data_IF_890840209365
#
_entry.id   IF_890840209365
#
_cell.length_a   1.000
_cell.length_b   1.000
_cell.length_c   1.000
_cell.angle_alpha   90.00
_cell.angle_beta   90.00
_cell.angle_gamma   90.00
#
_symmetry.space_group_name_H-M   'P 1'
#
loop_
_entity.id
_entity.type
_entity.pdbx_description
1 polymer ?
#
# COMPACT_ATOMS: atom_id res chain seq x y z
N UNK A 1 26.42 20.28 6.99
CA UNK A 1 25.83 21.26 7.31
C UNK A 1 24.80 21.33 7.23
N UNK A 2 23.84 19.85 7.46
CA UNK A 2 23.31 19.85 8.40
C UNK A 2 22.26 20.42 8.92
N UNK A 3 20.76 19.76 8.72
CA UNK A 3 19.68 20.08 9.54
C UNK A 3 18.40 19.11 8.58
N UNK A 4 18.45 17.91 9.97
CA UNK A 4 17.61 16.98 9.71
C UNK A 4 16.03 17.78 10.42
N UNK A 5 14.82 17.66 9.93
CA UNK A 5 13.66 17.95 10.81
C UNK A 5 13.28 16.41 10.30
N UNK A 6 13.23 15.49 11.69
CA UNK A 6 12.21 14.33 11.88
C UNK A 6 10.82 14.96 12.11
N UNK A 7 9.92 14.58 11.33
CA UNK A 7 8.42 13.90 12.13
C UNK A 7 8.15 13.18 12.75
N UNK A 8 8.53 13.95 14.18
CA UNK A 8 7.64 13.29 15.37
C UNK A 8 6.49 12.63 15.31
N UNK A 9 6.27 11.47 15.58
CA UNK A 9 5.09 10.51 15.43
C UNK A 9 4.69 10.91 17.03
N UNK A 10 3.92 11.99 16.83
CA UNK A 10 3.30 12.51 18.87
C UNK A 10 2.18 11.51 19.04
N UNK A 11 2.40 10.30 19.39
CA UNK A 11 1.64 9.28 20.21
C UNK A 11 1.26 10.06 21.55
N UNK A 12 -0.12 10.81 21.38
CA UNK A 12 -0.55 11.76 22.40
C UNK A 12 -0.15 10.69 23.53
N UNK A 13 -0.25 10.63 24.89
CA UNK A 13 -0.62 10.04 25.95
C UNK A 13 -1.77 9.79 26.40
N UNK A 14 -2.18 8.41 26.64
CA UNK A 14 -3.59 8.67 27.01
C UNK A 14 -4.55 8.99 27.94
N UNK A 15 -5.27 9.90 27.67
CA UNK A 15 -5.96 11.21 28.93
C UNK A 15 -6.48 10.36 29.82
N UNK A 16 -6.11 10.97 30.95
CA UNK A 16 -6.49 10.22 32.69
C UNK A 16 -7.70 10.43 32.41
N UNK A 17 -8.75 9.59 32.63
CA UNK A 17 -10.28 9.90 33.05
C UNK A 17 -10.61 10.33 34.36
N UNK A 18 -11.22 11.44 34.19
CA UNK A 18 -11.36 12.56 35.72
C UNK A 18 -12.64 11.68 36.39
N UNK A 19 -13.49 10.97 35.80
CA UNK A 19 -15.00 10.74 35.82
C UNK A 19 -14.64 9.16 36.42
N UNK A 20 -14.85 8.14 38.13
CA UNK A 20 -14.92 7.10 38.12
C UNK A 20 -16.09 6.33 37.61
N UNK A 21 -17.16 6.88 36.86
CA UNK A 21 -18.14 6.38 36.52
C UNK A 21 -17.30 6.15 34.44
N UNK A 22 -17.01 7.38 34.13
CA UNK A 22 -16.32 6.81 33.09
C UNK A 22 -15.60 6.05 33.30
N UNK A 23 -14.61 6.07 34.27
CA UNK A 23 -13.90 4.72 34.18
C UNK A 23 -14.29 3.15 34.28
N UNK A 24 -14.73 3.28 34.52
CA UNK A 24 -16.21 2.30 34.93
C UNK A 24 -16.54 1.40 33.57
N UNK A 25 -17.29 2.42 32.85
CA UNK A 25 -17.68 2.49 31.31
C UNK A 25 -16.41 1.98 30.73
N UNK A 26 -15.55 2.82 30.74
CA UNK A 26 -14.60 1.98 29.75
C UNK A 26 -13.70 0.96 29.71
N UNK A 27 -13.51 0.64 31.28
CA UNK A 27 -13.06 -0.80 31.47
C UNK A 27 -14.16 -1.93 31.00
N UNK A 28 -15.75 -1.53 31.09
CA UNK A 28 -16.73 -2.46 30.59
C UNK A 28 -16.27 -2.41 29.03
N UNK A 29 -16.76 -1.43 28.32
CA UNK A 29 -16.64 -1.93 26.95
C UNK A 29 -15.11 -2.14 26.76
N UNK A 30 -14.01 -2.18 27.06
CA UNK A 30 -13.10 -2.69 27.01
C UNK A 30 -12.90 -4.36 26.76
N UNK A 31 -13.29 -4.77 28.07
CA UNK A 31 -13.55 -5.89 29.03
C UNK A 31 -14.53 -7.04 27.77
N UNK A 32 -15.78 -6.44 27.29
CA UNK A 32 -16.63 -6.98 26.37
C UNK A 32 -16.11 -7.00 25.15
N UNK A 33 -15.51 -6.40 24.53
CA UNK A 33 -15.00 -6.06 22.94
C UNK A 33 -13.26 -6.53 22.88
N UNK A 34 -12.69 -6.82 23.83
CA UNK A 34 -11.70 -7.37 23.68
C UNK A 34 -11.49 -9.37 23.12
N UNK A 35 -10.61 -9.33 22.50
CA UNK A 35 -10.23 -10.45 21.78
C UNK A 35 -11.49 -11.16 21.19
N UNK A 36 -12.34 -10.22 21.02
CA UNK A 36 -13.44 -11.00 19.78
C UNK A 36 -12.69 -11.32 18.19
N UNK A 37 -12.71 -11.83 18.10
CA UNK A 37 -12.42 -12.69 16.31
C UNK A 37 -14.36 -12.51 15.84
N UNK A 38 -14.11 -11.71 14.51
CA UNK A 38 -15.41 -11.38 13.19
C UNK A 38 -14.54 -11.55 12.32
N UNK A 39 -15.65 -11.74 10.98
CA UNK A 39 -15.40 -11.76 9.75
C UNK A 39 -16.19 -10.48 9.31
N UNK A 40 -15.19 -9.17 8.40
CA UNK A 40 -15.63 -8.55 7.80
C UNK A 40 -14.61 -8.13 6.32
N UNK A 41 -15.08 -6.81 6.06
CA UNK A 41 -15.00 -5.88 4.76
C UNK A 41 -13.89 -5.07 4.95
N UNK A 42 -12.98 -4.93 4.48
CA UNK A 42 -12.37 -3.79 4.37
C UNK A 42 -13.06 -2.64 2.92
N UNK A 43 -13.13 -1.82 3.24
CA UNK A 43 -13.99 -1.05 2.30
C UNK A 43 -13.44 0.00 1.23
N UNK A 44 -12.90 1.09 2.48
CA UNK A 44 -12.29 2.21 1.99
C UNK A 44 -11.61 2.92 3.01
N UNK A 45 -10.56 3.85 2.89
CA UNK A 45 -10.21 5.03 3.85
C UNK A 45 -10.59 6.40 3.45
N UNK A 46 -11.46 7.23 4.39
CA UNK A 46 -12.03 8.17 4.43
C UNK A 46 -11.83 9.22 5.10
N UNK A 47 -12.23 10.49 4.76
CA UNK A 47 -11.71 11.49 5.42
C UNK A 47 -12.42 12.08 6.38
N UNK A 48 -12.83 12.07 8.39
CA UNK A 48 -13.41 12.55 8.94
C UNK A 48 -12.85 13.84 9.29
N UNK A 49 -14.16 14.43 9.14
CA UNK A 49 -14.05 15.74 9.54
C UNK A 49 -13.78 16.31 10.81
N UNK A 50 -14.99 15.59 11.58
CA UNK A 50 -14.61 15.84 12.71
C UNK A 50 -13.50 15.69 13.60
N UNK A 51 -12.75 14.81 13.00
CA UNK A 51 -11.30 14.20 13.76
C UNK A 51 -10.31 14.77 12.96
N UNK A 52 -10.77 15.36 12.27
CA UNK A 52 -9.71 16.09 10.65
C UNK A 52 -8.70 14.49 10.52
N UNK A 53 -9.15 13.78 10.41
CA UNK A 53 -8.00 12.35 10.05
C UNK A 53 -8.88 11.76 9.08
N UNK A 54 -7.93 10.56 8.52
CA UNK A 54 -8.38 9.59 7.77
C UNK A 54 -8.65 8.55 8.89
N UNK A 55 -9.46 7.42 8.75
CA UNK A 55 -10.53 6.34 8.94
C UNK A 55 -10.55 5.74 8.22
N UNK A 56 -10.61 4.25 8.30
CA UNK A 56 -10.83 3.22 7.28
C UNK A 56 -11.86 2.45 7.73
N UNK A 57 -12.84 1.96 7.10
CA UNK A 57 -13.89 1.81 7.06
C UNK A 57 -14.28 0.37 7.06
N UNK A 58 -14.64 -0.41 8.00
CA UNK A 58 -14.76 -1.95 8.04
C UNK A 58 -16.30 -2.40 8.25
N UNK A 59 -16.92 -2.74 7.05
CA UNK A 59 -18.08 -3.63 7.46
C UNK A 59 -18.35 -4.63 8.29
N UNK A 60 -19.46 -5.24 9.36
CA UNK A 60 -18.94 -6.51 9.56
C UNK A 60 -20.15 -7.33 8.29
N UNK A 61 -19.57 -8.99 8.20
CA UNK A 61 -20.37 -9.60 7.63
C UNK A 61 -21.50 -10.21 7.86
N UNK A 62 -22.68 -10.28 6.97
CA UNK A 62 -24.33 -10.79 7.22
C UNK A 62 -24.14 -12.23 8.88
N UNK A 63 -23.68 -12.56 8.81
CA UNK A 63 -23.22 -14.31 9.86
C UNK A 63 -23.22 -13.13 11.37
N UNK A 64 -22.75 -11.92 11.50
CA UNK A 64 -22.05 -11.43 12.42
C UNK A 64 -23.04 -10.30 13.76
N UNK A 65 -24.27 -11.03 13.32
CA UNK A 65 -25.25 -10.45 14.23
C UNK A 65 -25.18 -10.14 15.59
N UNK A 66 -24.53 -11.16 16.13
CA UNK A 66 -24.34 -10.52 17.66
C UNK A 66 -23.56 -9.65 18.20
N UNK A 67 -22.15 -9.63 17.08
CA UNK A 67 -21.11 -8.72 17.56
C UNK A 67 -22.18 -7.50 16.97
N UNK A 68 -22.54 -7.14 15.72
CA UNK A 68 -23.41 -6.21 15.81
C UNK A 68 -24.76 -6.05 16.34
N UNK A 69 -25.51 -6.77 17.07
CA UNK A 69 -26.50 -5.97 18.31
C UNK A 69 -25.05 -5.06 19.65
N UNK A 70 -23.98 -6.14 19.79
CA UNK A 70 -23.66 -5.41 21.08
C UNK A 70 -22.61 -4.36 20.89
N UNK A 71 -22.65 -4.18 19.23
CA UNK A 71 -21.45 -3.08 19.23
C UNK A 71 -22.85 -1.51 18.97
N UNK A 72 -23.80 -1.83 18.48
CA UNK A 72 -24.88 -0.76 18.73
C UNK A 72 -24.99 -0.80 20.20
N UNK A 73 -25.17 -1.40 21.06
CA UNK A 73 -25.75 -1.15 22.20
C UNK A 73 -24.82 -0.30 22.94
N UNK A 74 -23.08 -0.55 22.81
CA UNK A 74 -22.26 0.27 23.07
C UNK A 74 -22.22 1.23 22.49
N UNK A 75 -22.35 1.34 21.39
CA UNK A 75 -22.61 2.70 20.45
C UNK A 75 -23.61 3.73 21.63
N UNK A 76 -24.76 3.25 21.34
CA UNK A 76 -25.73 4.13 22.07
C UNK A 76 -25.18 4.59 23.30
N UNK A 77 -24.98 3.66 24.27
CA UNK A 77 -24.45 3.79 25.69
C UNK A 77 -23.64 4.57 25.52
N UNK A 78 -22.51 4.84 25.19
CA UNK A 78 -21.56 5.98 24.30
C UNK A 78 -21.56 7.34 24.48
N UNK A 79 -22.89 6.90 23.54
CA UNK A 79 -23.30 8.19 22.72
C UNK A 79 -24.12 9.02 23.98
N UNK A 80 -25.23 7.98 24.79
CA UNK A 80 -25.82 8.65 25.86
C UNK A 80 -24.90 9.14 26.89
N UNK A 81 -24.01 8.68 27.28
CA UNK A 81 -22.76 9.09 27.93
C UNK A 81 -21.98 10.07 28.24
N UNK A 82 -21.43 10.51 26.50
CA UNK A 82 -20.92 11.39 26.27
C UNK A 82 -21.59 12.37 26.11
N UNK A 83 -22.84 12.73 25.53
CA UNK A 83 -23.88 13.39 25.16
C UNK A 83 -24.14 14.87 26.10
N UNK A 84 -23.92 13.99 26.94
CA UNK A 84 -24.29 15.41 28.49
C UNK A 84 -22.81 15.90 28.69
N UNK A 85 -21.34 15.57 28.06
CA UNK A 85 -20.48 15.58 29.06
C UNK A 85 -19.49 16.29 27.76
N UNK A 86 -19.19 15.62 26.40
CA UNK A 86 -18.44 16.16 25.52
C UNK A 86 -19.77 15.92 24.00
N UNK A 87 -19.94 17.10 23.51
CA UNK A 87 -21.16 16.71 22.39
C UNK A 87 -20.41 16.73 21.10
N UNK A 88 -19.21 17.02 20.98
CA UNK A 88 -17.81 16.81 20.15
C UNK A 88 -17.18 15.32 19.95
N UNK A 89 -17.62 14.67 20.79
CA UNK A 89 -16.73 13.12 20.65
C UNK A 89 -17.65 12.60 19.48
N UNK A 90 -16.11 11.82 18.57
CA UNK A 90 -16.85 11.32 17.65
C UNK A 90 -16.83 9.44 17.64
N UNK A 91 -17.81 8.96 17.58
CA UNK A 91 -17.58 7.63 18.00
C UNK A 91 -17.68 6.92 16.74
N UNK A 92 -16.82 6.14 16.76
CA UNK A 92 -16.08 5.26 15.42
C UNK A 92 -16.91 3.84 14.68
N UNK A 93 -18.37 3.99 15.10
CA UNK A 93 -19.34 2.89 15.18
C UNK A 93 -20.60 3.87 14.14
N UNK A 94 -21.19 2.72 13.42
CA UNK A 94 -22.09 3.75 13.01
C UNK A 94 -23.20 3.19 11.98
N UNK A 95 -24.06 2.85 12.01
CA UNK A 95 -25.01 1.95 11.32
C UNK A 95 -26.05 2.80 10.58
N UNK A 96 -26.65 1.99 9.33
CA UNK A 96 -27.29 2.66 8.00
C UNK A 96 -25.90 3.08 6.69
N UNK A 97 -27.11 2.90 5.57
CA UNK A 97 -26.43 3.08 4.52
C UNK A 97 -25.19 4.22 4.22
N UNK A 98 -24.30 4.16 4.21
CA UNK A 98 -22.99 4.94 4.21
C UNK A 98 -22.45 5.89 3.23
N UNK A 99 -22.82 7.06 3.60
CA UNK A 99 -23.08 7.87 2.74
C UNK A 99 -22.43 7.86 1.43
N UNK A 100 -22.74 8.05 -0.19
CA UNK A 100 -21.59 7.97 -0.97
C UNK A 100 -21.29 6.44 -1.47
N UNK A 101 -21.73 5.13 -0.61
CA UNK A 101 -21.51 3.97 -1.36
C UNK A 101 -23.11 3.61 -1.57
N UNK A 102 -23.21 3.96 -3.12
CA UNK A 102 -24.59 3.19 -3.58
C UNK A 102 -25.21 1.93 -4.27
N UNK A 103 -24.14 0.99 -3.64
CA UNK A 103 -24.20 -0.38 -3.76
C UNK A 103 -23.78 -0.98 -2.17
N UNK A 104 -25.18 -1.52 -1.59
CA UNK A 104 -25.15 -2.41 -0.53
C UNK A 104 -23.87 -3.58 -0.48
N UNK A 105 -23.15 -4.01 -0.14
CA UNK A 105 -22.33 -4.92 -0.70
C UNK A 105 -23.55 -6.27 -0.26
N UNK A 106 -23.80 -7.51 -1.34
CA UNK A 106 -24.62 -8.32 -0.90
C UNK A 106 -24.26 -9.34 0.75
N UNK A 107 -22.90 -9.22 0.80
CA UNK A 107 -22.70 -9.97 2.05
C UNK A 107 -22.46 -9.40 3.14
N UNK A 108 -22.61 -7.96 3.26
CA UNK A 108 -22.05 -7.39 4.60
C UNK A 108 -23.75 -6.91 5.20
N UNK A 109 -23.22 -6.51 6.51
CA UNK A 109 -24.55 -5.55 7.40
C UNK A 109 -24.20 -4.17 7.30
N UNK A 110 -25.18 -3.71 7.76
CA UNK A 110 -25.20 -1.74 7.55
C UNK A 110 -24.38 -1.02 8.80
N UNK A 111 -23.84 -2.39 9.81
CA UNK A 111 -22.86 -1.57 10.61
C UNK A 111 -21.46 -1.11 10.12
N UNK A 112 -20.80 -0.48 10.33
CA UNK A 112 -19.46 0.12 9.96
C UNK A 112 -18.78 0.77 11.08
N UNK A 113 -17.45 0.03 11.19
CA UNK A 113 -16.41 0.43 11.74
C UNK A 113 -15.07 0.71 11.59
N UNK A 114 -15.16 2.55 11.79
CA UNK A 114 -14.03 3.25 11.82
C UNK A 114 -12.89 2.96 12.48
N UNK A 115 -11.93 2.73 11.68
CA UNK A 115 -10.94 1.96 12.88
C UNK A 115 -9.41 2.55 11.59
N UNK A 116 -8.21 2.63 12.63
CA UNK A 116 -6.85 2.99 11.98
C UNK A 116 -6.19 1.79 11.76
N UNK A 117 -6.13 1.56 10.61
CA UNK A 117 -5.23 0.29 10.20
C UNK A 117 -4.09 0.57 9.95
N UNK A 118 -3.09 -0.28 9.76
CA UNK A 118 -1.75 0.05 9.14
C UNK A 118 -2.05 -0.90 7.70
N UNK A 119 -1.72 0.13 6.63
CA UNK A 119 -2.01 -0.63 5.09
C UNK A 119 -1.97 -1.44 4.88
N UNK A 120 -3.20 -1.85 4.39
CA UNK A 120 -4.21 -3.55 4.38
C UNK A 120 -5.33 -3.23 2.86
N UNK A 121 -4.76 -3.92 1.95
CA UNK A 121 -5.51 -4.48 1.00
C UNK A 121 -7.19 -4.17 1.22
N UNK A 122 -7.91 -3.95 0.03
CA UNK A 122 -9.22 -4.16 -0.05
C UNK A 122 -9.77 -5.59 -0.16
N UNK A 123 -11.07 -5.90 0.81
CA UNK A 123 -11.36 -7.25 0.69
C UNK A 123 -11.51 -7.48 2.13
N UNK A 124 -11.99 -8.78 1.88
CA UNK A 124 -12.61 -9.92 3.58
C UNK A 124 -11.76 -10.54 4.33
N UNK A 125 -11.58 -10.33 5.36
CA UNK A 125 -10.74 -10.33 6.12
C UNK A 125 -11.50 -11.04 7.52
N UNK A 126 -10.29 -12.10 8.58
CA UNK A 126 -10.54 -11.98 9.89
C UNK A 126 -9.72 -10.95 10.46
N UNK A 127 -10.87 -10.06 11.73
CA UNK A 127 -9.86 -9.25 12.73
C UNK A 127 -10.71 -9.57 13.75
N UNK A 128 -9.31 -9.33 14.66
CA UNK A 128 -9.48 -9.35 15.99
C UNK A 128 -9.81 -8.08 16.90
N UNK A 129 -10.40 -7.75 17.49
CA UNK A 129 -10.44 -6.53 18.37
C UNK A 129 -9.33 -6.54 19.50
N UNK A 130 -8.67 -6.16 19.22
CA UNK A 130 -7.65 -5.67 20.45
C UNK A 130 -8.53 -4.83 21.57
N UNK A 131 -8.65 -3.82 21.29
CA UNK A 131 -9.38 -2.76 22.77
C UNK A 131 -9.90 -1.61 21.52
N UNK A 132 -10.45 -1.08 22.57
CA UNK A 132 -11.72 0.46 22.44
C UNK A 132 -10.56 1.05 22.97
N UNK A 133 -10.06 2.10 22.08
CA UNK A 133 -9.21 3.82 22.43
C UNK A 133 -10.64 4.94 23.16
N UNK A 134 -10.05 5.17 24.02
CA UNK A 134 -10.77 6.69 24.25
C UNK A 134 -9.75 7.81 24.19
N UNK A 135 -9.91 8.76 22.91
CA UNK A 135 -9.01 9.58 22.86
C UNK A 135 -9.64 11.24 23.08
N UNK A 136 -9.61 12.32 23.37
CA UNK A 136 -10.22 13.25 23.68
C UNK A 136 -11.24 13.93 22.94
N UNK A 137 -11.17 13.35 21.43
CA UNK A 137 -12.20 14.18 20.09
C UNK A 137 -12.70 12.54 19.70
N UNK A 138 -12.24 11.57 19.96
CA UNK A 138 -12.97 10.36 19.67
C UNK A 138 -12.74 9.04 20.30
N UNK A 139 -13.80 7.90 19.94
CA UNK A 139 -13.72 6.88 20.38
C UNK A 139 -13.66 6.14 19.68
N UNK A 140 -12.84 4.96 18.87
CA UNK A 140 -12.22 4.39 18.33
C UNK A 140 -11.82 2.56 18.48
N UNK A 141 -12.03 1.67 17.68
CA UNK A 141 -11.48 0.44 17.76
C UNK A 141 -10.33 -0.28 17.85
N UNK A 142 -9.61 -0.49 18.02
CA UNK A 142 -8.03 -1.01 17.52
C UNK A 142 -8.53 -2.44 17.19
N UNK A 143 -8.24 -2.77 15.29
CA UNK A 143 -8.26 -4.16 14.89
C UNK A 143 -6.81 -4.60 14.94
N UNK A 144 -6.82 -5.87 14.87
CA UNK A 144 -5.75 -6.73 14.63
C UNK A 144 -5.88 -7.17 13.08
N UNK A 145 -5.67 -7.60 11.99
CA UNK A 145 -5.73 -8.41 10.80
C UNK A 145 -5.03 -9.86 11.30
N UNK A 146 -5.64 -11.01 11.34
CA UNK A 146 -5.71 -12.64 11.64
C UNK A 146 -5.14 -12.98 10.08
N UNK A 147 -6.56 -12.83 9.43
CA UNK A 147 -5.95 -13.94 8.30
C UNK A 147 -7.04 -12.90 7.42
N UNK A 148 -6.70 -13.47 5.90
CA UNK A 148 -7.57 -12.95 4.80
C UNK A 148 -8.38 -14.26 4.79
N UNK A 149 -9.57 -13.87 4.40
CA UNK A 149 -10.71 -14.91 3.65
C UNK A 149 -10.58 -14.81 2.32
N UNK A 150 -9.75 -16.13 1.77
CA UNK A 150 -10.13 -17.00 0.10
C UNK A 150 -11.39 -16.90 -0.07
N UNK A 151 -12.03 -15.80 -0.90
CA UNK A 151 -13.55 -15.88 -1.25
C UNK A 151 -13.70 -17.26 -1.70
N UNK A 152 -14.66 -18.31 -1.04
CA UNK A 152 -15.25 -19.70 -1.90
C UNK A 152 -15.74 -19.54 -2.55
N UNK A 153 -15.36 -19.66 -3.64
CA UNK A 153 -16.27 -19.40 -5.03
C UNK A 153 -17.42 -20.49 -4.79
N UNK A 154 -18.77 -20.35 -4.31
CA UNK A 154 -19.60 -21.16 -3.91
C UNK A 154 -20.17 -21.65 -5.37
N UNK A 155 -19.88 -23.11 -5.25
CA UNK A 155 -20.84 -23.62 -6.73
C UNK A 155 -21.99 -24.25 -6.73
N UNK A 156 -21.86 -23.16 -7.93
CA UNK A 156 -23.56 -22.96 -8.10
C UNK A 156 -24.34 -24.29 -8.34
N UNK A 157 -25.20 -24.76 -7.41
CA UNK A 157 -26.22 -25.76 -7.70
C UNK A 157 -26.53 -25.87 -8.74
N UNK A 158 -26.53 -26.86 -9.62
CA UNK A 158 -27.07 -26.99 -10.80
C UNK A 158 -28.13 -27.53 -10.07
N UNK A 159 -30.06 -27.37 -10.78
CA UNK A 159 -31.24 -27.63 -10.40
C UNK A 159 -31.18 -29.02 -10.53
N UNK A 160 -31.66 -29.74 -9.38
CA UNK A 160 -32.15 -31.26 -9.16
C UNK A 160 -33.25 -31.65 -10.58
N UNK A 161 -32.84 -32.18 -11.38
CA UNK A 161 -33.95 -33.42 -12.13
C UNK A 161 -33.91 -34.79 -11.62
N UNK A 162 -35.46 -35.14 -10.72
CA UNK A 162 -35.20 -36.48 -10.74
C UNK A 162 -35.90 -37.63 -11.69
N UNK A 163 -35.42 -38.75 -11.39
CA UNK A 163 -35.84 -39.64 -11.87
C UNK A 163 -35.22 -40.55 -13.50
N UNK A 164 -34.44 -41.37 -13.30
CA UNK A 164 -35.13 -42.97 -14.02
C UNK A 164 -34.30 -44.00 -13.10
N UNK A 165 -34.94 -45.02 -12.52
CA UNK A 165 -34.56 -45.78 -11.99
C UNK A 165 -34.17 -47.20 -13.52
N UNK A 166 -33.20 -48.25 -12.93
CA UNK A 166 -33.39 -49.37 -12.96
C UNK A 166 -32.24 -50.30 -13.36
N UNK A 167 -31.65 -50.61 -12.23
CA UNK A 167 -31.40 -52.30 -11.97
C UNK A 167 -29.58 -52.72 -12.46
N UNK A 168 -29.21 -53.22 -11.56
CA UNK A 168 -27.86 -54.55 -11.82
C UNK A 168 -27.19 -54.86 -12.77
N UNK A 169 -26.21 -54.98 -13.07
CA UNK A 169 -25.75 -56.37 -12.81
C UNK A 169 -24.12 -56.77 -12.68
N UNK A 170 -23.51 -57.59 -12.08
CA UNK A 170 -22.53 -57.43 -11.81
C UNK A 170 -21.49 -57.90 -12.67
N UNK A 171 -20.00 -57.82 -12.43
CA UNK A 171 -18.79 -58.65 -12.36
C UNK A 171 -17.59 -57.87 -13.00
N UNK A 172 -16.58 -57.96 -12.84
CA UNK A 172 -14.71 -57.10 -13.01
C UNK A 172 -14.09 -57.82 -13.72
N UNK A 173 -13.65 -57.11 -14.82
CA UNK A 173 -12.54 -57.56 -15.80
C UNK A 173 -11.51 -55.67 -15.60
N UNK A 174 -9.82 -56.18 -15.01
CA UNK A 174 -8.82 -56.22 -15.64
C UNK A 174 -8.65 -54.85 -16.42
N UNK A 175 -7.79 -53.86 -15.91
CA UNK A 175 -6.53 -53.54 -16.83
C UNK A 175 -6.31 -52.58 -18.02
N UNK A 176 -6.55 -51.55 -18.59
CA UNK A 176 -5.68 -51.08 -19.08
C UNK A 176 -5.31 -49.68 -18.30
N UNK A 177 -3.85 -49.39 -18.73
CA UNK A 177 -3.04 -47.84 -18.27
C UNK A 177 -3.46 -46.88 -18.86
N UNK A 178 -3.20 -45.29 -18.47
CA UNK A 178 -2.42 -44.26 -18.66
C UNK A 178 -2.71 -43.08 -17.60
N UNK A 179 -2.19 -43.52 -16.84
CA UNK A 179 -1.29 -42.06 -15.84
C UNK A 179 -0.69 -41.55 -16.42
N UNK A 180 -0.57 -39.89 -17.19
CA UNK A 180 0.64 -39.73 -16.45
C UNK A 180 0.65 -38.99 -15.23
N UNK A 181 1.23 -39.31 -14.70
CA UNK A 181 2.28 -38.35 -13.14
C UNK A 181 2.22 -36.95 -13.84
N UNK A 182 2.45 -35.85 -13.44
CA UNK A 182 3.32 -34.99 -13.45
C UNK A 182 3.17 -34.56 -11.89
N UNK A 183 4.16 -34.52 -11.04
CA UNK A 183 4.38 -34.24 -9.80
C UNK A 183 4.28 -32.72 -10.02
N UNK A 184 3.82 -32.70 -8.34
CA UNK A 184 4.18 -31.31 -7.64
C UNK A 184 5.74 -30.68 -8.13
N UNK A 185 5.67 -30.33 -8.77
CA UNK A 185 7.17 -29.11 -8.75
C UNK A 185 6.36 -27.83 -8.03
N UNK A 186 7.11 -27.27 -7.01
CA UNK A 186 7.52 -25.80 -7.04
C UNK A 186 8.31 -25.11 -7.71
N UNK A 187 7.77 -23.81 -8.16
CA UNK A 187 8.57 -22.80 -8.51
C UNK A 187 8.79 -23.30 -10.29
N UNK A 188 7.85 -22.24 -10.93
CA UNK A 188 8.19 -22.09 -12.54
C UNK A 188 7.58 -20.39 -11.94
N UNK A 189 8.02 -19.33 -13.10
CA UNK A 189 8.00 -18.10 -13.21
C UNK A 189 6.93 -18.16 -14.16
N UNK A 190 5.91 -17.34 -13.55
CA UNK A 190 4.57 -17.59 -14.68
C UNK A 190 5.10 -16.43 -15.62
N UNK A 191 5.61 -16.74 -17.01
CA UNK A 191 6.22 -16.35 -18.26
C UNK A 191 5.29 -15.81 -18.60
N UNK A 192 5.17 -14.45 -19.89
CA UNK A 192 4.23 -13.84 -20.38
C UNK A 192 3.52 -14.53 -21.80
N UNK A 193 4.28 -15.53 -21.77
CA UNK A 193 4.46 -16.64 -22.73
C UNK A 193 2.96 -17.57 -22.55
N UNK A 194 2.86 -17.96 -21.11
CA UNK A 194 1.76 -18.96 -20.72
C UNK A 194 0.34 -17.82 -20.52
N UNK A 195 0.48 -16.79 -20.78
CA UNK A 195 -0.61 -16.03 -20.88
C UNK A 195 -0.82 -15.72 -22.03
N UNK A 196 -0.28 -15.64 -23.33
CA UNK A 196 -0.33 -15.17 -24.79
C UNK A 196 -1.39 -16.84 -25.23
N UNK A 197 -0.42 -17.72 -24.36
CA UNK A 197 -1.25 -18.92 -24.94
C UNK A 197 -2.31 -19.21 -24.81
N UNK A 198 -2.80 -19.02 -23.47
CA UNK A 198 -4.29 -18.72 -22.50
C UNK A 198 -5.02 -18.15 -23.60
N UNK A 199 -4.60 -16.83 -23.68
CA UNK A 199 -5.15 -15.81 -24.57
C UNK A 199 -6.21 -16.37 -25.81
N UNK A 200 -5.00 -16.93 -26.94
CA UNK A 200 -5.03 -17.33 -27.88
C UNK A 200 -6.01 -18.91 -27.63
N UNK A 201 -6.46 -19.65 -27.00
CA UNK A 201 -6.96 -20.69 -26.50
C UNK A 201 -8.25 -20.20 -26.42
N UNK A 202 -8.63 -19.43 -25.61
CA UNK A 202 -9.80 -18.26 -25.15
C UNK A 202 -10.42 -18.19 -26.06
N UNK A 203 -9.95 -17.21 -27.10
CA UNK A 203 -10.14 -16.73 -28.59
C UNK A 203 -10.65 -17.82 -29.30
N UNK A 204 -9.83 -18.92 -29.36
CA UNK A 204 -9.99 -20.15 -30.42
C UNK A 204 -11.62 -20.55 -30.00
N UNK A 205 -11.75 -20.30 -28.54
CA UNK A 205 -13.15 -21.29 -27.60
C UNK A 205 -14.02 -20.36 -28.06
N UNK A 206 -14.19 -18.76 -27.74
CA UNK A 206 -15.28 -18.18 -28.33
C UNK A 206 -15.14 -17.98 -29.66
N UNK A 207 -14.22 -18.37 -30.44
CA UNK A 207 -15.24 -18.40 -32.19
C UNK A 207 -15.93 -19.64 -32.11
N UNK A 208 -15.21 -20.83 -31.58
CA UNK A 208 -16.32 -22.09 -31.96
C UNK A 208 -17.51 -21.51 -31.27
N UNK A 209 -17.79 -20.91 -30.29
CA UNK A 209 -19.05 -21.29 -29.58
C UNK A 209 -19.77 -20.27 -30.08
N UNK A 210 -19.46 -18.70 -31.24
CA UNK A 210 -19.91 -17.60 -31.75
C UNK A 210 -20.38 -18.87 -32.95
N UNK A 211 -19.55 -19.30 -33.81
CA UNK A 211 -20.02 -20.44 -34.86
C UNK A 211 -21.14 -21.12 -34.53
N UNK A 212 -21.05 -21.94 -33.87
CA UNK A 212 -21.91 -23.28 -33.38
C UNK A 212 -23.08 -22.08 -33.35
N UNK A 213 -23.14 -21.46 -32.49
CA UNK A 213 -24.67 -20.49 -32.04
C UNK A 213 -25.45 -19.88 -33.45
N UNK A 214 -24.77 -19.45 -34.23
CA UNK A 214 -24.89 -18.49 -35.45
C UNK A 214 -25.19 -19.73 -36.26
N UNK A 215 -24.41 -20.65 -36.50
CA UNK A 215 -25.12 -21.82 -37.30
C UNK A 215 -26.24 -22.29 -37.26
N UNK A 216 -26.50 -22.75 -36.19
CA UNK A 216 -27.48 -23.99 -34.91
C UNK A 216 -28.97 -23.06 -34.84
N UNK A 217 -28.58 -21.59 -34.58
CA UNK A 217 -29.98 -20.79 -34.24
C UNK A 217 -31.12 -19.43 -35.02
N UNK A 218 -30.26 -19.20 -35.89
CA UNK A 218 -30.23 -18.12 -36.54
C UNK A 218 -31.78 -18.22 -37.38
N UNK A 219 -33.19 -18.25 -36.82
CA UNK A 219 -34.22 -18.46 -37.41
C UNK A 219 -34.53 -16.63 -37.46
N UNK A 220 -35.34 -16.26 -38.38
CA UNK A 220 -35.35 -15.08 -39.18
C UNK A 220 -35.50 -14.38 -38.05
N UNK A 221 -36.89 -14.58 -37.05
CA UNK A 221 -37.35 -14.19 -36.27
C UNK A 221 -36.69 -13.90 -35.08
N UNK A 222 -35.36 -14.70 -34.71
CA UNK A 222 -34.44 -14.47 -33.76
C UNK A 222 -33.53 -13.20 -34.56
N UNK A 223 -33.31 -13.62 -35.39
CA UNK A 223 -31.87 -12.23 -35.87
C UNK A 223 -32.63 -11.03 -35.48
N UNK A 224 -33.98 -10.59 -35.47
CA UNK A 224 -34.38 -9.47 -35.04
C UNK A 224 -34.13 -8.98 -33.85
N UNK A 225 -34.17 -9.95 -32.73
CA UNK A 225 -34.09 -9.64 -31.35
C UNK A 225 -32.34 -9.88 -30.93
N UNK A 226 -31.65 -10.73 -31.77
CA UNK A 226 -30.37 -10.50 -31.18
C UNK A 226 -30.08 -9.51 -31.56
N UNK A 227 -30.37 -8.69 -32.78
CA UNK A 227 -29.64 -6.97 -33.46
C UNK A 227 -30.17 -6.28 -32.69
N UNK A 228 -31.57 -6.24 -31.76
CA UNK A 228 -31.49 -5.12 -30.62
C UNK A 228 -30.94 -5.59 -29.51
N UNK A 229 -30.76 -6.62 -29.07
CA UNK A 229 -29.47 -7.20 -27.94
C UNK A 229 -28.11 -6.67 -28.76
N UNK A 230 -27.56 -6.90 -29.40
CA UNK A 230 -26.56 -6.21 -30.21
C UNK A 230 -26.84 -4.39 -30.01
N UNK A 231 -27.59 -4.21 -30.21
CA UNK A 231 -27.83 -2.60 -30.11
C UNK A 231 -27.58 -1.91 -28.75
N UNK A 232 -28.37 -2.48 -27.89
CA UNK A 232 -28.67 -1.88 -26.36
C UNK A 232 -27.24 -2.85 -26.17
N UNK A 233 -25.98 -3.67 -26.25
CA UNK A 233 -25.36 -4.05 -25.93
C UNK A 233 -24.02 -3.26 -26.02
N UNK A 234 -23.92 -2.66 -27.42
CA UNK A 234 -23.03 -1.88 -27.66
C UNK A 234 -23.53 -0.53 -27.14
N UNK A 235 -24.55 0.15 -26.93
CA UNK A 235 -25.15 1.39 -26.11
C UNK A 235 -24.45 1.20 -24.83
N UNK A 236 -24.43 -0.09 -23.88
CA UNK A 236 -24.33 -0.15 -22.69
C UNK A 236 -22.76 -0.37 -22.34
N UNK A 237 -21.79 -0.82 -23.40
CA UNK A 237 -20.21 -0.77 -23.72
C UNK A 237 -19.72 0.70 -23.92
N UNK A 238 -20.41 1.33 -24.41
CA UNK A 238 -20.42 2.82 -25.19
C UNK A 238 -20.47 3.27 -23.99
N UNK A 239 -21.34 3.30 -22.78
CA UNK A 239 -21.55 4.37 -21.87
C UNK A 239 -20.57 3.77 -20.99
N UNK A 240 -20.27 2.64 -21.06
CA UNK A 240 -19.32 2.24 -19.72
C UNK A 240 -18.44 2.61 -20.35
N UNK A 241 -17.65 2.48 -21.65
CA UNK A 241 -16.66 2.66 -21.83
C UNK A 241 -15.88 4.47 -21.89
N UNK A 242 -16.98 5.26 -22.36
CA UNK A 242 -16.80 6.53 -21.64
C UNK A 242 -16.49 6.99 -20.10
N UNK A 243 -17.39 6.03 -19.45
CA UNK A 243 -17.29 6.30 -17.86
C UNK A 243 -15.96 5.68 -17.86
N UNK A 244 -15.64 4.75 -18.12
CA UNK A 244 -14.14 4.09 -17.33
C UNK A 244 -13.14 5.07 -18.46
N UNK A 245 -13.17 5.55 -19.23
CA UNK A 245 -12.34 6.80 -19.66
C UNK A 245 -12.28 8.12 -18.81
N UNK A 246 -13.33 8.52 -18.22
CA UNK A 246 -13.36 9.55 -17.41
C UNK A 246 -12.73 8.96 -15.79
N UNK A 247 -12.74 7.86 -15.06
CA UNK A 247 -12.26 7.00 -14.09
C UNK A 247 -10.41 7.16 -14.84
N UNK A 248 -10.51 6.83 -15.47
CA UNK A 248 -9.17 6.29 -15.84
C UNK A 248 -8.14 7.29 -16.57
N UNK A 249 -9.16 8.82 -16.88
CA UNK A 249 -8.57 9.97 -16.76
C UNK A 249 -7.82 10.38 -15.47
N UNK A 250 -9.07 10.53 -14.33
CA UNK A 250 -8.69 11.01 -13.22
C UNK A 250 -7.73 10.00 -12.13
N UNK A 251 -8.07 8.94 -12.78
CA UNK A 251 -6.70 7.98 -12.05
C UNK A 251 -5.28 8.28 -12.34
N UNK A 252 -5.33 8.08 -13.80
CA UNK A 252 -4.54 8.45 -15.14
C UNK A 252 -3.51 9.65 -14.21
N UNK A 253 -3.71 11.05 -13.82
CA UNK A 253 -3.68 12.24 -13.74
C UNK A 253 -3.43 12.15 -12.30
N UNK A 254 -3.81 11.29 -11.34
CA UNK A 254 -3.37 11.29 -9.95
C UNK A 254 -1.87 10.36 -9.78
N UNK A 255 -2.15 8.78 -10.63
CA UNK A 255 -0.82 8.17 -10.85
C UNK A 255 0.00 9.12 -11.42
N UNK A 256 0.38 9.91 -11.99
CA UNK A 256 0.97 11.45 -12.79
C UNK A 256 1.93 12.13 -12.21
N UNK A 257 0.65 12.93 -11.31
CA UNK A 257 1.74 13.59 -10.17
C UNK A 257 1.90 12.59 -9.01
N UNK A 258 1.78 11.45 -8.64
CA UNK A 258 2.31 10.95 -7.84
C UNK A 258 3.83 10.48 -8.23
N UNK A 259 3.74 9.62 -9.58
CA UNK A 259 5.02 9.72 -10.10
C UNK A 259 5.85 10.37 -10.32
N UNK A 260 5.16 11.88 -10.37
CA UNK A 260 6.21 12.85 -10.75
C UNK A 260 6.78 12.87 -8.88
N UNK A 261 6.16 12.79 -8.09
CA UNK A 261 6.63 13.21 -7.08
C UNK A 261 7.72 12.19 -6.62
N UNK A 262 7.27 10.73 -6.44
CA UNK A 262 8.51 9.23 -6.58
C UNK A 262 10.10 9.65 -7.29
N UNK A 263 9.33 10.37 -8.99
CA UNK A 263 10.57 11.07 -9.46
C UNK A 263 11.57 12.46 -9.08
N UNK A 264 11.30 12.91 -8.57
CA UNK A 264 11.87 14.29 -7.31
C UNK A 264 12.56 13.20 -6.41
N UNK A 265 11.68 12.62 -5.73
CA UNK A 265 12.83 11.70 -4.51
C UNK A 265 13.56 10.71 -5.13
N UNK A 266 12.92 9.99 -6.10
CA UNK A 266 14.37 8.73 -6.39
C UNK A 266 15.19 8.68 -7.76
N UNK A 267 15.29 10.72 -7.85
CA UNK A 267 16.38 11.18 -8.98
C UNK A 267 17.35 11.77 -8.28
N UNK A 268 17.40 12.31 -7.01
CA UNK A 268 18.61 12.53 -6.08
C UNK A 268 19.26 10.83 -5.57
N UNK A 269 18.56 10.26 -4.94
CA UNK A 269 18.78 8.71 -5.04
C UNK A 269 19.66 8.20 -5.88
N UNK A 270 19.26 8.40 -7.27
CA UNK A 270 20.12 7.77 -8.52
C UNK A 270 20.98 8.15 -8.67
N UNK A 271 21.60 10.18 -8.80
CA UNK A 271 22.62 10.31 -9.11
C UNK A 271 23.46 10.11 -7.68
N UNK A 272 22.94 9.79 -6.32
CA UNK A 272 24.10 9.15 -5.46
C UNK A 272 24.71 8.06 -5.94
N UNK A 273 23.73 7.03 -6.11
CA UNK A 273 23.99 5.23 -6.97
C UNK A 273 25.05 5.57 -7.94
N UNK A 274 24.89 6.35 -8.99
CA UNK A 274 25.59 6.70 -9.99
C UNK A 274 27.21 7.70 -9.47
N UNK A 275 26.94 8.44 -8.59
CA UNK A 275 28.29 8.59 -8.00
C UNK A 275 29.08 7.67 -7.59
N UNK A 276 28.63 6.83 -6.76
CA UNK A 276 29.10 5.37 -5.95
C UNK A 276 29.86 4.86 -7.07
N UNK A 277 29.04 4.12 -8.02
CA UNK A 277 29.94 3.58 -9.39
C UNK A 277 30.42 4.38 -9.62
N UNK A 278 30.43 5.51 -10.25
CA UNK A 278 32.06 6.32 -10.75
C UNK A 278 33.23 6.00 -9.59
N UNK A 279 32.87 5.99 -8.10
CA UNK A 279 33.96 6.64 -7.42
C UNK A 279 34.18 5.22 -7.10
N UNK A 280 33.98 3.56 -7.45
CA UNK A 280 34.27 2.45 -7.42
C UNK A 280 35.11 1.84 -8.70
N UNK A 281 34.10 2.37 -9.63
CA UNK A 281 34.86 1.89 -10.91
C UNK A 281 36.67 2.78 -10.70
N UNK A 282 36.44 3.77 -10.82
CA UNK A 282 37.56 5.33 -11.05
C UNK A 282 38.80 5.00 -9.68
N UNK A 283 38.55 4.30 -8.46
CA UNK A 283 39.00 3.96 -7.32
C UNK A 283 39.61 2.71 -8.09
N UNK A 284 38.60 1.64 -8.75
CA UNK A 284 39.13 0.56 -9.67
C UNK A 284 40.46 0.66 -10.38
N UNK A 285 40.25 1.85 -11.40
CA UNK A 285 41.26 1.99 -12.62
C UNK A 285 42.54 2.51 -11.48
N UNK A 286 42.68 3.42 -11.03
CA UNK A 286 43.86 3.86 -10.30
C UNK A 286 44.53 2.88 -9.37
N UNK A 287 43.85 2.18 -8.51
CA UNK A 287 44.40 0.86 -8.29
C UNK A 287 45.02 -0.26 -9.45
N UNK A 288 44.39 -0.20 -10.47
CA UNK A 288 45.25 -0.82 -11.46
C UNK A 288 46.32 -0.38 -12.12
N UNK A 289 46.53 1.43 -12.04
CA UNK A 289 47.26 1.86 -12.71
C UNK A 289 48.54 1.86 -11.75
N UNK A 290 48.41 1.82 -10.29
CA UNK A 290 48.93 1.75 -9.40
C UNK A 290 49.88 0.21 -9.43
N UNK A 291 49.21 -0.39 -9.51
CA UNK A 291 49.89 -1.86 -9.77
C UNK A 291 50.66 -1.96 -10.90
N UNK A 292 49.96 -2.02 -12.15
CA UNK A 292 50.78 -1.60 -13.34
C UNK A 292 52.12 -1.17 -13.35
N UNK A 293 52.02 0.06 -12.88
CA UNK A 293 53.30 0.88 -12.85
C UNK A 293 54.68 0.36 -11.76
N UNK A 294 53.66 -0.20 -10.69
CA UNK A 294 54.77 -1.08 -9.15
C UNK A 294 55.07 -2.25 -10.11
N UNK A 295 54.57 -2.89 -11.29
CA UNK A 295 55.25 -4.31 -11.21
C UNK A 295 55.58 -4.06 -12.94
N UNK A 296 55.20 -3.23 -13.63
CA UNK A 296 55.97 -2.83 -15.05
C UNK A 296 56.58 -2.02 -15.12
N UNK A 297 56.69 -0.98 -14.37
CA UNK A 297 57.75 0.48 -14.33
C UNK A 297 58.88 0.37 -13.54
N UNK A 298 58.74 0.07 -12.24
CA UNK A 298 59.47 -0.12 -11.23
C UNK A 298 61.03 -1.31 -11.77
N UNK A 299 60.45 -2.50 -12.20
CA UNK A 299 61.01 -3.71 -12.97
C UNK A 299 62.43 -2.98 -13.53
N UNK A 300 62.13 -2.05 -14.03
CA UNK A 300 62.99 -1.33 -15.34
C UNK A 300 63.65 -0.42 -14.95
N UNK A 301 63.72 0.22 -13.74
CA UNK A 301 64.48 1.52 -12.96
C UNK A 301 65.24 0.75 -12.23
N UNK A 302 66.98 1.25 -12.23
CA UNK A 302 67.84 0.35 -11.91
C UNK A 302 68.11 1.75 -10.06
N UNK A 303 67.85 1.14 -9.34
CA UNK A 303 67.70 0.99 -7.95
C UNK A 303 69.35 2.32 -7.70
N UNK A 304 68.95 3.83 -7.48
CA UNK A 304 70.23 4.12 -7.33
C UNK A 304 69.86 4.85 -6.46
N UNK A 305 70.66 4.82 -5.15
CA UNK A 305 70.85 4.65 -3.34
C UNK A 305 70.49 5.99 -2.91
N UNK A 306 69.30 6.17 -1.66
CA UNK A 306 69.14 7.15 -1.06
C UNK A 306 70.65 7.02 -0.01
N UNK A 307 71.13 8.37 0.43
CA UNK A 307 71.55 8.68 1.76
C UNK A 307 71.97 10.55 1.40
N UNK A 308 71.10 11.43 1.15
CA UNK A 308 71.85 12.93 1.30
C UNK A 308 71.01 13.36 2.69
N UNK A 309 71.50 13.18 3.90
CA UNK A 309 71.20 13.85 4.80
C UNK A 309 71.94 15.63 4.44
N UNK A 310 70.94 16.62 4.27
CA UNK A 310 71.79 17.92 4.69
C UNK A 310 70.34 18.83 4.59
N UNK A 311 70.12 18.99 6.05
CA UNK A 311 69.71 20.41 6.08
C UNK A 311 70.53 21.30 6.68
N UNK A 312 69.90 22.60 6.13
CA UNK A 312 70.09 24.03 6.82
C UNK A 312 68.69 24.75 6.95
N UNK A 313 67.93 24.81 7.74
CA UNK A 313 67.84 25.88 8.38
C UNK A 313 66.93 27.04 8.95
N UNK A 314 66.42 27.24 9.93
CA UNK A 314 65.35 27.92 10.07
C UNK A 314 65.49 29.73 9.38
N UNK A 315 64.51 29.81 8.52
CA UNK A 315 64.04 31.02 8.27
C UNK A 315 63.32 31.96 8.90
N UNK A 316 63.98 32.75 10.16
CA UNK A 316 63.24 33.45 11.43
C UNK A 316 62.68 34.59 10.40
N UNK A 317 61.38 34.19 10.60
CA UNK A 317 60.85 35.55 10.70
C UNK A 317 61.00 36.47 11.04
N UNK A 318 61.45 37.65 10.39
CA UNK A 318 61.77 39.00 10.69
C UNK A 318 60.81 39.75 11.27
N UNK A 319 59.70 40.22 12.20
CA UNK A 319 58.92 40.73 12.43
C UNK A 319 59.63 42.69 12.22
N UNK A 320 59.13 43.30 11.21
CA UNK A 320 59.70 45.01 11.43
C UNK A 320 58.17 45.31 12.33
N UNK A 321 58.93 45.68 13.26
CA UNK A 321 58.39 46.52 14.54
C UNK A 321 58.77 48.17 14.14
N UNK A 322 59.13 48.86 13.14
CA UNK A 322 59.42 50.07 12.90
C UNK A 322 58.38 50.94 11.62
N UNK A 323 57.94 50.26 11.61
CA UNK A 323 56.40 51.52 10.36
C UNK A 323 55.38 51.36 10.65
N UNK A 324 55.02 52.02 12.58
CA UNK A 324 53.92 52.64 12.54
C UNK A 324 54.03 53.73 13.83
N UNK A 325 54.89 54.41 13.69
CA UNK A 325 55.31 55.48 14.47
C UNK A 325 56.04 57.33 14.01
N UNK A 326 56.02 57.35 12.27
CA UNK A 326 56.24 58.64 12.14
C UNK A 326 55.63 59.44 11.54
N UNK A 327 54.27 59.01 11.31
CA UNK A 327 53.06 59.62 10.73
C UNK A 327 51.89 60.46 11.70
N UNK A 328 52.46 60.83 12.80
CA UNK A 328 51.49 61.33 13.96
C UNK A 328 52.28 62.49 14.72
N UNK A 329 53.06 63.24 14.52
CA UNK A 329 54.09 64.34 14.94
C UNK A 329 54.42 65.08 13.72
N UNK A 330 54.08 66.09 12.99
CA UNK A 330 54.49 67.24 11.81
C UNK A 330 52.74 67.66 11.45
N UNK A 331 51.93 67.88 12.38
CA UNK A 331 51.01 68.67 12.01
C UNK A 331 50.43 69.71 13.27
N UNK A 332 51.39 70.57 13.80
CA UNK A 332 50.38 71.38 14.85
C UNK A 332 52.08 72.23 14.69
N UNK A 333 52.73 73.21 13.73
CA UNK A 333 52.69 74.58 14.64
C UNK A 333 53.03 75.15 12.40
N UNK A 334 52.63 76.12 12.05
CA UNK A 334 52.77 76.79 11.26
C UNK A 334 51.74 78.17 11.57
N UNK A 335 51.18 78.19 13.07
CA UNK A 335 50.28 79.82 12.83
C UNK A 335 51.84 80.80 12.80
N UNK A 336 52.39 81.54 12.28
CA UNK A 336 52.83 83.34 12.06
C UNK A 336 53.15 83.98 10.66
N UNK A 337 52.77 84.94 10.52
CA UNK A 337 52.83 85.85 8.97
C UNK A 337 52.36 84.97 8.35
#
# INVERSE_FOLDING_TARGET
MSDQSMLDNTTVPPVVPTNPHEIALQSLCKQLLKSRLFRGFYVERRYVENVKGYRDIVSLQKSEKSLDKMLKDIRDKLQLFYSHQNPQIWIGITSGPLAGITKPQPAALETHLWVEMKELAFGQYWFSIKSIRFRDNEIILKLKEVQPVEEEEVPKWAPSSSSNKTICDNTPTAIENSAPNTSLSLENQITFDDFIVLLQQWWATIKQTVYDFMAQDISKENLKGVLRFLGLLIVSILSGALVGVKFLGIFTLRFMFELSRLTHVLTPIIFKIIEVFNKIIGGFYILLAMIWKDTVVKRNQPQHNALEYNRPMYKSIEYDVRQRRQDASTNFDKSFQ
#
